data_IF_382104596884
#
_entry.id   IF_382104596884
#
_cell.length_a   1.000
_cell.length_b   1.000
_cell.length_c   1.000
_cell.angle_alpha   90.00
_cell.angle_beta   90.00
_cell.angle_gamma   90.00
#
_symmetry.space_group_name_H-M   'P 1'
#
loop_
_entity.id
_entity.type
_entity.pdbx_description
1 polymer ?
#
# COMPACT_ATOMS: atom_id res chain seq x y z
N UNK A 1 2.62 14.07 -60.55
CA UNK A 1 3.45 14.92 -59.33
C UNK A 1 2.74 16.07 -58.85
N UNK A 2 1.21 15.61 -59.31
CA UNK A 2 0.58 16.48 -58.62
C UNK A 2 -0.46 16.39 -58.25
N UNK A 3 -0.95 15.34 -57.62
CA UNK A 3 -2.26 15.03 -56.48
C UNK A 3 -1.65 15.03 -55.05
N UNK A 4 -0.31 15.44 -55.12
CA UNK A 4 0.29 15.07 -53.31
C UNK A 4 0.29 16.49 -52.65
N UNK A 5 -0.25 17.50 -53.87
CA UNK A 5 -0.49 18.58 -53.14
C UNK A 5 -1.84 19.68 -52.67
N UNK A 6 -2.94 18.33 -52.59
CA UNK A 6 -4.10 18.84 -52.49
C UNK A 6 -4.69 18.27 -51.04
N UNK A 7 -4.33 17.54 -50.63
CA UNK A 7 -4.50 16.71 -49.81
C UNK A 7 -4.11 17.35 -48.18
N UNK A 8 -2.92 18.62 -47.95
CA UNK A 8 -2.27 19.32 -47.53
C UNK A 8 -3.11 20.52 -46.96
N UNK A 9 -3.61 21.22 -47.96
CA UNK A 9 -4.83 22.41 -47.97
C UNK A 9 -5.86 21.92 -47.31
N UNK A 10 -6.47 20.74 -47.19
CA UNK A 10 -8.18 20.41 -46.80
C UNK A 10 -7.48 20.28 -45.51
N UNK A 11 -6.47 19.76 -44.62
CA UNK A 11 -6.58 19.33 -43.50
C UNK A 11 -5.97 20.62 -42.73
N UNK A 12 -5.62 21.78 -43.18
CA UNK A 12 -5.07 23.30 -42.61
C UNK A 12 -6.38 24.39 -42.56
N UNK A 13 -7.39 23.49 -43.20
CA UNK A 13 -8.86 24.46 -42.99
C UNK A 13 -9.77 24.39 -42.35
N UNK A 14 -9.75 22.83 -41.88
CA UNK A 14 -10.86 22.37 -40.88
C UNK A 14 -10.09 22.65 -39.46
N UNK A 15 -8.84 23.03 -39.46
CA UNK A 15 -8.48 23.49 -38.10
C UNK A 15 -8.76 25.14 -37.82
N UNK A 16 -9.07 25.59 -39.08
CA UNK A 16 -9.13 27.50 -39.02
C UNK A 16 -10.73 27.61 -38.58
N UNK A 17 -11.71 26.76 -38.32
CA UNK A 17 -12.74 26.67 -38.58
C UNK A 17 -13.25 26.46 -37.04
N UNK A 18 -12.80 25.70 -35.96
CA UNK A 18 -13.51 25.73 -34.58
C UNK A 18 -12.56 26.43 -33.92
N UNK A 19 -12.41 27.64 -33.66
CA UNK A 19 -12.07 28.34 -32.22
C UNK A 19 -12.79 29.86 -32.16
N UNK A 20 -13.95 29.82 -32.91
CA UNK A 20 -14.50 31.33 -32.04
C UNK A 20 -14.87 30.50 -31.00
N UNK A 21 -14.05 30.76 -30.01
CA UNK A 21 -14.01 31.11 -28.52
C UNK A 21 -14.76 32.01 -28.49
N UNK A 22 -15.92 32.21 -28.21
CA UNK A 22 -16.53 33.38 -27.70
C UNK A 22 -15.83 33.29 -25.90
N UNK A 23 -15.64 34.37 -26.03
CA UNK A 23 -15.41 34.91 -24.51
C UNK A 23 -16.44 34.25 -23.73
N UNK A 24 -16.54 33.51 -23.37
CA UNK A 24 -16.88 32.90 -21.77
C UNK A 24 -15.65 33.52 -20.88
N UNK A 25 -15.87 35.14 -20.26
CA UNK A 25 -15.25 35.17 -19.40
C UNK A 25 -15.08 34.00 -18.16
N UNK A 26 -14.21 33.69 -18.20
CA UNK A 26 -13.96 32.62 -17.32
C UNK A 26 -14.09 33.44 -15.76
N UNK A 27 -15.19 33.10 -15.35
CA UNK A 27 -15.37 33.60 -14.04
C UNK A 27 -14.22 33.09 -12.93
N UNK A 28 -13.03 34.45 -12.78
CA UNK A 28 -12.25 33.71 -11.78
C UNK A 28 -13.22 33.30 -10.38
N UNK A 29 -12.81 32.50 -9.60
CA UNK A 29 -13.54 32.08 -8.18
C UNK A 29 -13.58 32.79 -7.50
N UNK A 30 -14.61 33.60 -6.55
CA UNK A 30 -14.97 34.09 -6.67
C UNK A 30 -13.86 35.03 -5.45
N UNK A 31 -13.35 34.10 -4.77
CA UNK A 31 -12.01 34.39 -4.35
C UNK A 31 -10.96 35.24 -4.71
N UNK A 32 -10.62 34.64 -5.93
CA UNK A 32 -9.79 35.32 -6.88
C UNK A 32 -10.12 36.62 -7.41
N UNK A 33 -11.51 36.50 -7.45
CA UNK A 33 -12.09 37.73 -8.04
C UNK A 33 -12.36 39.07 -7.12
N UNK A 34 -11.99 39.04 -5.86
CA UNK A 34 -11.88 40.09 -4.42
C UNK A 34 -10.54 40.31 -4.38
N UNK A 35 -9.59 39.64 -4.74
CA UNK A 35 -8.40 39.60 -4.85
C UNK A 35 -7.54 40.68 -6.20
N UNK A 36 -8.54 40.62 -7.19
CA UNK A 36 -7.80 41.05 -8.09
C UNK A 36 -7.96 42.99 -8.26
N UNK A 37 -8.45 43.51 -7.49
CA UNK A 37 -7.92 45.06 -7.71
C UNK A 37 -9.12 45.61 -6.72
N UNK A 38 -8.08 47.08 -6.75
CA UNK A 38 -7.41 47.79 -7.17
C UNK A 38 -5.85 48.09 -6.22
N UNK A 39 -4.49 48.01 -7.27
CA UNK A 39 -3.65 48.96 -7.29
C UNK A 39 -2.44 48.37 -5.82
N UNK A 40 -1.21 47.69 -5.81
CA UNK A 40 -0.07 47.91 -5.62
C UNK A 40 0.43 47.65 -4.26
N UNK A 41 -0.53 47.89 -3.47
CA UNK A 41 -0.76 47.46 -2.05
C UNK A 41 -1.80 46.48 -1.63
N UNK A 42 -2.64 46.22 -2.64
CA UNK A 42 -3.28 44.76 -3.19
C UNK A 42 -2.46 43.86 -3.73
N UNK A 43 -2.01 44.26 -4.58
CA UNK A 43 -0.67 43.14 -5.22
C UNK A 43 0.43 42.06 -4.20
N UNK A 44 0.20 43.33 -3.41
CA UNK A 44 1.10 42.40 -1.85
C UNK A 44 -0.01 41.65 -1.03
N UNK A 45 -0.77 41.93 -1.05
CA UNK A 45 -1.91 41.32 -0.10
C UNK A 45 -2.32 40.25 -1.46
N UNK A 46 -1.90 40.22 -2.26
CA UNK A 46 -2.48 38.79 -3.10
C UNK A 46 -1.68 37.73 -3.12
N UNK A 47 -0.29 38.28 -3.23
CA UNK A 47 1.14 37.13 -3.09
C UNK A 47 1.14 36.91 -1.81
N UNK A 48 0.53 37.59 -0.80
CA UNK A 48 0.52 36.86 0.62
C UNK A 48 -0.55 36.18 0.35
N UNK A 49 -1.75 36.35 0.05
CA UNK A 49 -2.68 34.93 -0.21
C UNK A 49 -2.28 34.35 -0.41
N UNK A 50 -1.97 33.97 -1.63
CA UNK A 50 -1.07 32.96 -2.37
C UNK A 50 -0.15 32.21 -1.42
N UNK A 51 0.86 32.83 -1.40
CA UNK A 51 1.59 32.16 0.04
C UNK A 51 0.74 31.44 0.77
N UNK A 52 -0.01 31.80 1.75
CA UNK A 52 -0.87 31.53 2.52
C UNK A 52 -1.49 29.97 2.07
N UNK A 53 -2.33 30.42 0.61
CA UNK A 53 -3.10 29.38 0.04
C UNK A 53 -2.18 27.83 -0.31
N UNK A 54 -0.66 28.68 -0.86
CA UNK A 54 -0.29 27.62 -0.92
C UNK A 54 0.64 26.56 0.23
N UNK A 55 1.29 27.58 1.29
CA UNK A 55 1.23 26.54 2.33
C UNK A 55 0.63 25.99 3.46
N UNK A 56 -1.01 26.45 3.07
CA UNK A 56 -2.11 25.90 3.61
C UNK A 56 -2.04 24.20 2.98
N UNK A 57 -2.19 24.68 1.86
CA UNK A 57 -2.12 23.29 0.86
C UNK A 57 -1.31 22.06 0.90
N UNK A 58 0.42 22.56 1.33
CA UNK A 58 1.40 21.53 1.44
C UNK A 58 1.00 21.25 2.76
N UNK A 59 0.34 21.63 4.00
CA UNK A 59 0.01 20.99 5.30
C UNK A 59 -1.09 20.20 5.28
N UNK A 60 -1.88 20.85 4.44
CA UNK A 60 -3.29 19.75 4.77
C UNK A 60 -2.92 18.73 4.08
N UNK A 61 -2.06 17.85 2.91
CA UNK A 61 -1.63 17.33 1.70
C UNK A 61 -0.26 16.18 3.45
N UNK A 62 0.35 17.26 3.60
CA UNK A 62 1.51 16.41 5.37
C UNK A 62 0.71 15.68 5.84
N UNK A 63 -0.63 16.56 6.49
CA UNK A 63 -1.39 16.13 7.60
C UNK A 63 -1.88 14.87 7.20
N UNK A 64 -2.77 14.85 5.78
CA UNK A 64 -3.33 13.47 5.58
C UNK A 64 -2.21 12.12 5.01
N UNK A 65 -0.99 12.31 4.67
CA UNK A 65 -0.20 11.67 4.73
C UNK A 65 0.45 10.96 5.63
N UNK A 66 0.25 11.89 6.74
CA UNK A 66 0.53 11.28 8.07
C UNK A 66 -0.61 10.62 8.68
N UNK A 67 -1.78 10.56 8.50
CA UNK A 67 -2.78 9.82 8.66
C UNK A 67 -2.74 8.47 8.09
N UNK A 68 -2.85 8.77 6.33
CA UNK A 68 -2.17 7.48 5.94
C UNK A 68 -1.37 6.50 6.53
N UNK A 69 0.02 6.70 6.53
CA UNK A 69 1.11 6.17 7.10
C UNK A 69 0.27 5.53 8.27
N UNK A 70 -0.09 6.29 9.32
CA UNK A 70 -0.50 6.11 10.73
C UNK A 70 -0.68 4.74 10.64
N UNK A 71 -2.41 4.74 10.01
CA UNK A 71 -3.15 3.94 9.83
C UNK A 71 -2.80 2.85 9.22
N UNK A 72 -1.85 2.64 7.85
CA UNK A 72 -1.03 1.50 7.55
C UNK A 72 -0.44 0.87 8.80
N UNK A 73 0.56 1.84 9.35
CA UNK A 73 1.57 1.23 10.48
C UNK A 73 0.72 0.41 11.56
N UNK A 74 -0.75 1.00 11.98
CA UNK A 74 -1.28 0.11 13.35
C UNK A 74 -1.76 -0.76 12.51
N UNK A 75 -2.63 -1.13 10.92
CA UNK A 75 -3.40 -2.02 10.58
C UNK A 75 -1.70 -3.31 10.28
N UNK A 76 -0.44 -2.84 9.98
CA UNK A 76 0.45 -4.00 9.70
C UNK A 76 0.98 -4.87 11.28
N UNK A 77 0.72 -3.51 12.04
CA UNK A 77 1.25 -3.79 13.82
C UNK A 77 0.11 -4.74 14.14
N UNK A 78 -1.07 -4.83 13.84
CA UNK A 78 -2.24 -5.44 14.70
C UNK A 78 -2.20 -6.94 13.43
N UNK A 79 -2.23 -6.68 12.77
CA UNK A 79 -1.94 -8.22 11.64
C UNK A 79 -0.51 -9.13 12.03
N UNK A 80 0.57 -7.93 12.20
CA UNK A 80 1.81 -8.89 13.09
C UNK A 80 1.35 -9.46 14.45
N UNK A 81 0.51 -9.14 15.22
CA UNK A 81 0.66 -9.53 16.42
C UNK A 81 -0.12 -10.90 15.75
N UNK A 82 -0.91 -10.50 15.20
CA UNK A 82 -2.36 -11.97 15.00
C UNK A 82 -1.91 -12.94 14.45
N UNK A 83 -0.69 -12.89 13.50
CA UNK A 83 0.38 -13.89 13.86
C UNK A 83 1.01 -14.52 14.00
N UNK A 84 1.72 -13.68 15.08
CA UNK A 84 2.36 -14.69 16.33
C UNK A 84 1.60 -15.12 17.20
N UNK A 85 0.95 -14.45 17.72
CA UNK A 85 -0.46 -15.28 18.20
C UNK A 85 -0.69 -16.52 17.43
N UNK A 86 -1.28 -16.69 16.16
CA UNK A 86 -1.62 -18.16 15.18
C UNK A 86 -0.64 -18.80 15.21
N UNK A 87 0.45 -18.44 15.08
CA UNK A 87 1.61 -19.57 14.65
C UNK A 87 1.95 -19.98 15.91
N UNK A 88 2.11 -19.07 17.42
CA UNK A 88 2.03 -19.76 18.39
C UNK A 88 1.46 -20.51 19.36
N UNK A 89 -0.20 -20.39 19.01
CA UNK A 89 -0.74 -21.62 18.77
C UNK A 89 -0.85 -23.11 18.32
N UNK A 90 -0.45 -22.94 17.00
CA UNK A 90 -0.33 -23.64 15.99
C UNK A 90 1.51 -24.50 16.53
N UNK A 91 2.55 -23.82 16.86
CA UNK A 91 3.73 -24.15 17.27
C UNK A 91 3.35 -25.00 18.38
N UNK A 92 2.35 -24.47 19.80
CA UNK A 92 2.46 -24.87 20.54
C UNK A 92 1.29 -26.61 20.49
N UNK A 93 0.71 -26.43 19.66
CA UNK A 93 -0.36 -27.68 19.35
C UNK A 93 0.59 -28.69 18.54
N UNK A 94 1.20 -28.61 17.78
CA UNK A 94 2.00 -29.37 17.76
C UNK A 94 3.93 -30.10 18.18
N UNK A 95 3.75 -29.17 19.25
CA UNK A 95 4.94 -29.78 20.47
C UNK A 95 3.99 -30.34 21.48
N UNK A 96 2.57 -30.06 22.03
CA UNK A 96 2.20 -31.06 22.42
C UNK A 96 2.08 -32.23 22.23
N UNK A 97 1.63 -32.21 20.69
CA UNK A 97 0.88 -33.89 20.37
C UNK A 97 2.58 -34.47 19.70
N UNK A 98 3.61 -33.44 19.35
CA UNK A 98 4.49 -34.28 19.50
C UNK A 98 4.99 -35.19 20.75
N UNK A 99 5.07 -34.13 21.99
CA UNK A 99 5.39 -35.13 23.15
C UNK A 99 4.31 -36.07 23.46
N UNK A 100 3.00 -35.99 23.36
CA UNK A 100 2.11 -36.92 23.41
C UNK A 100 2.07 -38.49 23.37
N UNK A 101 2.51 -38.34 21.72
CA UNK A 101 2.66 -39.43 20.77
C UNK A 101 4.13 -39.99 21.28
N UNK A 102 5.45 -39.30 21.14
CA UNK A 102 6.42 -39.83 22.31
C UNK A 102 5.93 -40.73 23.43
N UNK A 103 5.95 -39.85 23.87
CA UNK A 103 5.61 -40.73 25.55
C UNK A 103 4.87 -41.91 25.04
N UNK A 104 3.38 -42.25 24.77
CA UNK A 104 2.90 -43.32 24.45
C UNK A 104 4.02 -44.11 23.54
N UNK A 105 4.86 -43.81 22.85
CA UNK A 105 5.09 -44.99 22.06
C UNK A 105 6.55 -45.34 23.28
N UNK A 106 7.06 -44.65 24.37
CA UNK A 106 8.01 -44.86 25.10
C UNK A 106 7.35 -45.67 26.22
N UNK A 107 6.23 -45.30 26.48
CA UNK A 107 5.35 -46.10 27.14
C UNK A 107 5.45 -48.08 27.08
N UNK A 108 4.85 -47.75 25.59
CA UNK A 108 4.40 -49.16 24.87
C UNK A 108 5.67 -50.01 25.03
N UNK A 109 6.79 -48.95 24.38
CA UNK A 109 8.26 -49.91 23.85
C UNK A 109 8.44 -50.13 25.60
N UNK A 110 8.40 -50.25 26.44
CA UNK A 110 8.88 -50.17 28.14
C UNK A 110 7.71 -51.40 28.17
N UNK A 111 6.24 -51.47 27.86
CA UNK A 111 5.57 -52.72 28.58
C UNK A 111 6.26 -54.31 27.56
N UNK A 112 6.84 -53.73 25.97
CA UNK A 112 7.61 -54.97 25.31
C UNK A 112 8.40 -55.39 25.95
N UNK A 113 9.53 -54.36 26.58
CA UNK A 113 10.74 -54.59 27.48
C UNK A 113 12.03 -54.70 26.15
N UNK A 114 11.74 -53.86 24.64
CA UNK A 114 12.65 -53.72 23.83
C UNK A 114 12.55 -51.95 23.28
N UNK A 115 13.62 -51.24 24.22
CA UNK A 115 13.18 -50.16 23.89
C UNK A 115 14.06 -50.07 22.36
N UNK A 116 14.74 -50.58 21.70
CA UNK A 116 15.58 -51.14 20.66
C UNK A 116 14.99 -51.57 19.79
N UNK A 117 13.81 -52.15 20.10
CA UNK A 117 13.09 -52.14 19.02
C UNK A 117 13.31 -51.62 17.54
N UNK A 118 13.50 -52.01 16.42
CA UNK A 118 13.62 -51.08 14.85
C UNK A 118 12.37 -50.93 14.52
N UNK A 119 11.50 -51.13 14.99
CA UNK A 119 9.86 -50.53 14.88
C UNK A 119 9.76 -49.61 15.58
N UNK A 120 10.03 -49.64 16.84
CA UNK A 120 9.93 -48.37 17.73
C UNK A 120 10.62 -47.09 17.31
N UNK A 121 12.17 -47.48 17.44
CA UNK A 121 13.26 -46.71 16.42
C UNK A 121 12.42 -45.95 15.03
N UNK A 122 12.50 -46.62 14.08
CA UNK A 122 11.73 -45.91 13.04
C UNK A 122 10.60 -44.79 13.50
N UNK A 123 9.48 -45.10 13.88
CA UNK A 123 8.56 -44.51 14.29
C UNK A 123 8.89 -43.31 15.37
N UNK A 124 9.59 -43.48 16.28
CA UNK A 124 10.20 -42.31 16.95
C UNK A 124 10.83 -41.27 16.05
N UNK A 125 12.09 -41.51 14.98
CA UNK A 125 12.87 -40.78 14.23
C UNK A 125 11.89 -40.55 12.94
N UNK A 126 10.39 -41.65 12.43
CA UNK A 126 9.59 -40.27 11.42
C UNK A 126 8.45 -39.38 12.22
N UNK A 127 8.39 -39.22 13.83
CA UNK A 127 7.41 -38.31 14.33
C UNK A 127 8.64 -37.40 14.42
N UNK A 128 9.78 -37.25 14.37
CA UNK A 128 10.96 -36.15 14.49
C UNK A 128 10.88 -35.55 13.13
N UNK A 129 10.94 -36.46 11.74
CA UNK A 129 10.80 -35.90 10.55
C UNK A 129 9.67 -35.02 10.58
N UNK A 130 8.27 -35.65 10.99
CA UNK A 130 7.22 -35.05 10.47
C UNK A 130 6.81 -33.62 11.36
N UNK A 131 7.92 -33.62 12.99
CA UNK A 131 7.59 -31.83 13.59
C UNK A 131 8.80 -31.49 12.68
N UNK A 132 10.04 -31.77 12.34
CA UNK A 132 10.59 -31.20 11.16
C UNK A 132 10.01 -30.30 10.22
N UNK A 133 9.33 -31.01 9.35
CA UNK A 133 8.73 -30.96 8.25
C UNK A 133 7.54 -29.82 9.04
N UNK A 134 6.59 -29.98 9.67
CA UNK A 134 5.86 -28.85 9.66
C UNK A 134 6.77 -27.38 10.58
N UNK A 135 7.53 -27.66 10.97
CA UNK A 135 8.13 -26.13 11.53
C UNK A 135 8.69 -25.95 10.33
N UNK A 136 9.13 -26.29 9.20
CA UNK A 136 9.48 -25.36 7.95
C UNK A 136 8.30 -24.91 7.16
N UNK A 137 7.38 -25.86 7.43
CA UNK A 137 6.16 -25.10 6.73
C UNK A 137 5.74 -23.88 7.37
N UNK A 138 5.39 -23.97 8.30
CA UNK A 138 5.20 -22.79 9.62
C UNK A 138 6.12 -21.76 9.04
N UNK A 139 7.33 -21.93 8.97
CA UNK A 139 8.30 -21.18 8.67
C UNK A 139 8.16 -20.27 7.44
N UNK A 140 7.79 -21.31 6.27
CA UNK A 140 7.22 -20.64 4.74
C UNK A 140 5.65 -19.84 5.01
N UNK A 141 5.32 -20.68 5.49
CA UNK A 141 3.96 -19.77 5.73
C UNK A 141 4.33 -18.00 6.57
N UNK A 142 4.64 -18.25 7.41
CA UNK A 142 5.59 -16.67 8.24
C UNK A 142 6.23 -15.73 7.05
N UNK A 143 7.22 -16.53 5.93
CA UNK A 143 7.87 -15.66 5.00
C UNK A 143 6.87 -15.07 3.66
N UNK A 144 5.80 -16.38 3.11
CA UNK A 144 4.90 -15.73 2.80
C UNK A 144 4.08 -14.85 3.25
N UNK A 145 3.41 -14.40 4.48
CA UNK A 145 2.97 -13.30 4.95
C UNK A 145 3.47 -12.14 4.97
N UNK A 146 5.27 -12.02 5.49
CA UNK A 146 5.52 -11.05 5.23
C UNK A 146 5.95 -10.26 3.77
N UNK A 147 6.04 -11.53 2.84
CA UNK A 147 6.32 -10.66 1.11
C UNK A 147 4.66 -10.51 0.52
N UNK A 148 3.88 -10.48 1.21
CA UNK A 148 2.43 -9.94 1.15
C UNK A 148 1.97 -8.66 1.55
N UNK A 149 2.44 -8.72 2.69
CA UNK A 149 2.44 -7.43 3.34
C UNK A 149 3.76 -6.38 2.73
N UNK A 150 4.71 -6.68 2.22
CA UNK A 150 5.52 -6.04 1.66
C UNK A 150 5.29 -5.58 0.15
N UNK A 151 4.60 -6.10 -0.51
CA UNK A 151 3.69 -5.91 -1.42
C UNK A 151 3.00 -5.20 -1.21
N UNK A 152 1.95 -5.15 -0.83
CA UNK A 152 0.63 -4.43 0.00
C UNK A 152 0.96 -3.03 0.35
N UNK A 153 2.13 -3.32 0.91
CA UNK A 153 2.63 -1.45 1.09
C UNK A 153 3.14 -0.55 0.06
N UNK A 154 4.02 -1.84 -0.98
CA UNK A 154 4.31 -1.05 -1.87
C UNK A 154 3.42 -0.64 -2.76
N UNK A 155 2.53 -1.30 -2.84
CA UNK A 155 1.63 -1.03 -4.02
C UNK A 155 0.34 0.05 -3.57
N UNK A 156 0.37 0.18 -2.04
CA UNK A 156 -0.49 1.13 -1.92
C UNK A 156 -0.08 2.70 -1.32
N UNK A 157 0.74 2.72 -0.66
CA UNK A 157 1.58 3.98 0.10
C UNK A 157 1.99 4.40 -1.27
N UNK A 158 3.24 3.88 -1.37
CA UNK A 158 4.21 4.51 -2.55
C UNK A 158 4.14 5.31 -3.18
N UNK A 159 2.89 4.69 -4.15
CA UNK A 159 2.42 5.61 -5.39
C UNK A 159 1.53 6.77 -4.98
N UNK A 160 1.00 6.80 -3.83
CA UNK A 160 0.16 8.16 -3.05
C UNK A 160 1.55 9.33 -2.83
N UNK A 161 2.46 9.03 -2.25
CA UNK A 161 3.72 9.40 -1.93
C UNK A 161 4.03 10.32 -2.89
N UNK A 162 4.38 9.35 -4.00
CA UNK A 162 5.11 9.64 -4.95
C UNK A 162 4.23 10.46 -6.02
N UNK A 163 2.95 10.60 -6.11
CA UNK A 163 2.28 11.70 -6.52
C UNK A 163 2.15 12.63 -6.50
N UNK A 164 2.01 12.93 -4.85
CA UNK A 164 1.81 13.98 -3.96
C UNK A 164 3.13 14.96 -4.29
N UNK A 165 4.68 14.04 -4.14
CA UNK A 165 5.85 15.11 -4.20
C UNK A 165 5.88 15.17 -5.65
N UNK A 166 5.59 15.04 -6.80
CA UNK A 166 5.46 15.29 -7.89
C UNK A 166 4.49 16.79 -8.13
N UNK A 167 3.32 16.42 -7.77
CA UNK A 167 2.57 17.52 -7.62
C UNK A 167 3.14 18.21 -6.95
N UNK A 168 3.39 18.66 -6.04
CA UNK A 168 4.51 19.53 -5.09
C UNK A 168 5.55 20.09 -5.48
N UNK A 169 6.57 19.13 -5.91
CA UNK A 169 7.46 19.68 -6.63
C UNK A 169 7.09 20.22 -7.84
N UNK A 170 6.34 19.89 -9.09
CA UNK A 170 6.03 20.70 -10.04
C UNK A 170 5.33 22.17 -9.98
N UNK A 171 4.30 22.44 -8.78
CA UNK A 171 4.02 23.84 -8.51
C UNK A 171 5.25 24.55 -7.85
N UNK A 172 5.91 24.00 -7.24
CA UNK A 172 6.89 24.90 -6.54
C UNK A 172 8.25 25.37 -7.62
N UNK A 173 8.06 24.48 -8.99
CA UNK A 173 9.39 24.82 -9.71
C UNK A 173 8.71 25.36 -10.68
N UNK A 174 6.98 25.67 -10.95
CA UNK A 174 6.53 26.89 -11.88
C UNK A 174 6.49 27.51 -10.90
N UNK A 175 6.10 27.90 -9.95
CA UNK A 175 6.16 29.35 -9.03
C UNK A 175 7.66 30.12 -9.18
N UNK A 176 8.64 29.13 -8.99
CA UNK A 176 9.95 29.91 -9.01
C UNK A 176 9.86 30.03 -10.41
N UNK A 177 10.18 29.37 -11.56
CA UNK A 177 10.37 29.52 -12.42
C UNK A 177 9.86 30.72 -12.83
N UNK A 178 8.64 30.85 -12.68
CA UNK A 178 7.71 32.24 -13.12
C UNK A 178 8.24 33.26 -12.53
N UNK A 179 8.71 33.59 -10.89
CA UNK A 179 8.99 34.33 -10.02
C UNK A 179 10.08 35.00 -11.00
N UNK A 180 10.96 33.93 -11.18
CA UNK A 180 12.60 34.11 -11.79
C UNK A 180 12.71 34.59 -13.27
N UNK A 181 11.59 34.38 -13.78
CA UNK A 181 11.71 35.01 -15.57
C UNK A 181 10.90 35.72 -15.96
N UNK A 182 9.79 36.13 -14.87
CA UNK A 182 9.18 37.05 -15.13
C UNK A 182 9.85 38.40 -14.86
N UNK A 183 9.11 39.80 -15.33
CA UNK A 183 9.72 41.07 -14.98
C UNK A 183 8.38 41.49 -13.81
N UNK A 184 8.18 41.55 -12.61
CA UNK A 184 7.28 41.90 -12.05
C UNK A 184 6.89 42.95 -12.09
N UNK A 185 7.62 44.31 -12.47
CA UNK A 185 6.95 45.37 -12.69
C UNK A 185 6.40 45.86 -13.89
N UNK A 186 6.50 44.82 -15.14
CA UNK A 186 5.23 45.26 -16.17
C UNK A 186 4.77 44.00 -16.04
N UNK A 187 5.05 42.70 -15.86
CA UNK A 187 4.00 41.13 -15.80
C UNK A 187 3.41 40.63 -15.20
N UNK A 188 2.95 42.24 -13.78
CA UNK A 188 3.08 41.34 -12.81
C UNK A 188 1.27 40.76 -12.72
N UNK A 189 0.46 41.22 -13.45
CA UNK A 189 -1.31 40.67 -13.52
C UNK A 189 -0.79 39.51 -14.07
N UNK A 190 0.13 39.19 -15.36
CA UNK A 190 -0.23 38.19 -15.98
C UNK A 190 0.76 36.66 -15.51
N UNK A 191 1.46 37.66 -14.46
CA UNK A 191 2.12 36.13 -13.28
C UNK A 191 1.50 35.79 -12.31
N UNK A 192 0.77 36.56 -12.03
CA UNK A 192 -0.46 36.48 -10.85
C UNK A 192 -1.60 35.39 -11.32
N UNK A 193 -1.93 35.82 -12.36
CA UNK A 193 -3.25 34.98 -13.35
C UNK A 193 -2.67 33.51 -13.58
N UNK A 194 -1.43 33.08 -14.21
CA UNK A 194 -0.69 32.03 -14.27
C UNK A 194 -0.36 31.19 -13.13
N UNK A 195 0.35 31.89 -12.01
CA UNK A 195 0.08 31.49 -10.98
C UNK A 195 -0.93 30.82 -9.98
N UNK A 196 -2.00 31.45 -10.54
CA UNK A 196 -3.25 31.64 -9.80
C UNK A 196 -3.63 29.81 -10.49
N UNK A 197 -4.04 30.33 -11.80
CA UNK A 197 -4.09 28.86 -12.81
C UNK A 197 -3.69 27.87 -12.42
N UNK A 198 -2.26 27.50 -12.22
CA UNK A 198 -1.62 26.19 -11.33
C UNK A 198 -1.73 26.07 -10.36
N UNK A 199 -1.95 26.95 -10.00
CA UNK A 199 -2.33 26.76 -7.98
C UNK A 199 -4.04 25.98 -8.14
N UNK A 200 -4.97 26.43 -8.66
CA UNK A 200 -6.32 25.81 -9.28
C UNK A 200 -6.18 23.95 -9.74
N UNK A 201 -4.91 24.23 -10.89
CA UNK A 201 -4.83 22.75 -11.08
C UNK A 201 -4.36 21.98 -10.72
N UNK A 202 -3.59 22.15 -9.48
CA UNK A 202 -2.78 21.26 -8.34
C UNK A 202 -3.67 20.93 -7.44
N UNK A 203 -4.74 21.93 -6.61
CA UNK A 203 -5.53 21.83 -5.61
C UNK A 203 -6.88 20.25 -6.15
N UNK A 204 -7.29 20.67 -7.65
CA UNK A 204 -7.87 19.46 -8.52
C UNK A 204 -7.12 17.97 -8.47
N UNK A 205 -5.86 18.51 -8.38
CA UNK A 205 -5.51 17.31 -7.96
C UNK A 205 -5.14 16.16 -6.89
N UNK A 206 -4.91 17.62 -5.71
CA UNK A 206 -4.97 16.93 -4.38
C UNK A 206 -6.09 16.33 -3.84
N UNK A 207 -7.13 17.20 -4.58
CA UNK A 207 -8.87 16.58 -3.81
C UNK A 207 -8.93 15.31 -4.09
N UNK A 208 -8.57 15.08 -5.48
CA UNK A 208 -8.35 13.42 -6.19
C UNK A 208 -7.63 12.67 -5.39
N UNK A 209 -6.17 12.90 -5.20
CA UNK A 209 -5.28 12.20 -4.38
C UNK A 209 -5.67 12.34 -2.83
N UNK A 210 -6.58 12.99 -2.28
CA UNK A 210 -7.01 12.95 -1.12
C UNK A 210 -8.26 11.93 -0.91
N UNK A 211 -9.35 12.14 -2.25
CA UNK A 211 -10.57 11.47 -2.30
C UNK A 211 -9.99 9.88 -2.36
N UNK A 212 -8.91 10.00 -2.93
CA UNK A 212 -8.42 8.32 -3.11
C UNK A 212 -7.90 7.90 -2.20
N UNK A 213 -6.96 8.18 -1.21
CA UNK A 213 -6.92 7.94 -0.11
C UNK A 213 -7.68 7.19 1.06
N UNK A 214 -8.74 7.44 1.12
CA UNK A 214 -9.59 6.89 1.69
C UNK A 214 -9.64 5.70 0.70
N UNK A 215 -10.27 5.67 -0.16
CA UNK A 215 -10.28 4.22 -1.08
C UNK A 215 -9.29 3.45 -0.90
N UNK A 216 -7.74 3.60 -0.91
CA UNK A 216 -6.85 3.70 -0.98
C UNK A 216 -6.54 2.70 0.12
N UNK A 217 -7.10 3.30 1.41
CA UNK A 217 -7.00 2.81 2.64
C UNK A 217 -8.07 1.54 2.55
N UNK A 218 -9.21 1.39 2.63
CA UNK A 218 -10.34 0.62 2.39
C UNK A 218 -9.33 -1.02 1.61
N UNK A 219 -8.70 -0.45 0.41
CA UNK A 219 -8.30 -1.52 -0.61
C UNK A 219 -7.10 -2.44 0.40
N UNK A 220 -6.29 -1.43 0.95
CA UNK A 220 -5.44 -2.04 1.64
C UNK A 220 -6.20 -2.78 2.79
N UNK A 221 -7.01 -2.16 3.63
CA UNK A 221 -7.33 -3.22 4.64
C UNK A 221 -8.07 -4.23 4.23
N UNK A 222 -8.71 -4.93 2.96
CA UNK A 222 -9.30 -5.70 2.45
C UNK A 222 -7.78 -6.52 1.72
N UNK A 223 -6.63 -6.08 1.57
CA UNK A 223 -5.59 -6.78 1.33
C UNK A 223 -5.04 -7.55 2.30
N UNK A 224 -4.85 -6.81 3.33
CA UNK A 224 -4.82 -7.09 4.67
C UNK A 224 -5.42 -8.60 5.33
N UNK A 225 -6.98 -7.96 5.33
CA UNK A 225 -8.30 -9.56 5.45
C UNK A 225 -7.70 -10.48 5.07
N UNK A 226 -7.44 -9.99 3.27
CA UNK A 226 -7.21 -11.70 2.67
C UNK A 226 -5.72 -12.58 2.82
N UNK A 227 -5.00 -11.63 2.85
CA UNK A 227 -3.52 -12.42 3.69
C UNK A 227 -3.85 -13.28 5.47
N UNK A 228 -4.43 -12.47 6.27
CA UNK A 228 -4.72 -13.06 7.25
C UNK A 228 -5.85 -14.26 6.92
N UNK A 229 -6.52 -14.48 6.03
CA UNK A 229 -7.22 -15.08 6.23
C UNK A 229 -6.57 -16.75 5.78
N UNK A 230 -6.12 -16.35 4.40
CA UNK A 230 -4.99 -17.43 3.67
C UNK A 230 -3.72 -17.80 4.62
N UNK A 231 -2.95 -16.81 5.30
CA UNK A 231 -1.89 -17.24 6.29
C UNK A 231 -2.92 -18.39 7.45
N UNK A 232 -3.99 -17.71 7.71
CA UNK A 232 -4.34 -18.50 8.88
C UNK A 232 -4.85 -20.11 8.12
N UNK A 233 -5.41 -20.14 6.70
CA UNK A 233 -6.31 -21.33 6.47
C UNK A 233 -4.38 -22.47 6.13
N UNK A 234 -3.82 -21.73 5.39
CA UNK A 234 -2.39 -22.53 5.45
C UNK A 234 -2.03 -23.16 6.93
N UNK A 235 -1.80 -22.08 7.96
CA UNK A 235 -1.36 -22.45 9.35
C UNK A 235 -2.07 -23.50 10.09
N UNK A 236 -3.56 -23.38 9.99
CA UNK A 236 -4.40 -24.13 10.52
C UNK A 236 -4.24 -25.78 10.05
N UNK A 237 -4.02 -26.19 8.57
CA UNK A 237 -4.04 -26.78 7.59
C UNK A 237 -2.43 -27.64 8.36
N UNK A 238 -1.50 -27.04 8.49
CA UNK A 238 -0.55 -27.34 8.69
C UNK A 238 -0.38 -28.01 9.81
N UNK A 239 -1.36 -27.49 11.20
CA UNK A 239 -1.36 -27.98 12.90
C UNK A 239 -2.57 -29.40 12.53
N UNK A 240 -3.20 -29.24 11.81
CA UNK A 240 -4.26 -30.29 11.60
C UNK A 240 -3.35 -31.39 10.68
N UNK A 241 -2.59 -31.34 9.40
CA UNK A 241 -2.47 -32.46 8.72
C UNK A 241 -0.73 -33.20 9.93
N UNK A 242 -0.34 -32.34 10.82
CA UNK A 242 0.84 -32.74 11.72
C UNK A 242 0.06 -33.77 12.87
N UNK A 243 -1.15 -33.07 13.03
CA UNK A 243 -1.91 -34.37 14.27
C UNK A 243 -2.08 -35.26 13.42
N UNK A 244 -3.01 -35.27 13.00
CA UNK A 244 -3.70 -36.64 11.83
C UNK A 244 -2.36 -37.71 11.61
N UNK A 245 -1.34 -36.87 11.24
CA UNK A 245 -0.26 -37.93 10.66
C UNK A 245 0.02 -38.53 12.31
N UNK A 246 0.41 -37.72 13.40
CA UNK A 246 1.14 -37.77 14.12
C UNK A 246 0.53 -39.31 15.48
N UNK A 247 -1.07 -39.05 14.88
CA UNK A 247 -2.03 -39.47 15.31
C UNK A 247 -2.28 -41.62 14.80
N UNK A 248 -2.05 -41.22 13.38
CA UNK A 248 -1.38 -42.49 12.29
C UNK A 248 -0.62 -43.30 12.74
N UNK A 249 1.10 -42.25 13.51
CA UNK A 249 1.87 -42.81 13.59
C UNK A 249 1.96 -43.45 14.91
N UNK A 250 1.72 -43.33 15.79
CA UNK A 250 1.43 -43.49 16.82
C UNK A 250 0.22 -45.34 16.75
N UNK A 251 -0.77 -45.49 16.12
CA UNK A 251 -1.58 -46.43 15.77
C UNK A 251 -0.27 -47.57 15.52
N UNK A 252 0.35 -47.01 14.65
CA UNK A 252 1.83 -48.05 13.77
C UNK A 252 2.86 -48.21 14.62
N UNK A 253 3.20 -47.75 15.59
CA UNK A 253 3.98 -47.96 16.38
C UNK A 253 3.56 -48.53 17.70
N UNK A 254 1.82 -48.37 18.08
CA UNK A 254 1.54 -49.68 19.34
C UNK A 254 0.96 -50.92 18.38
N UNK A 255 1.30 -51.71 17.16
CA UNK A 255 1.43 -52.42 16.56
C UNK A 255 2.47 -53.40 16.84
N UNK A 256 3.54 -52.48 16.95
CA UNK A 256 5.32 -53.04 17.22
C UNK A 256 5.27 -54.56 18.37
N UNK A 257 5.71 -55.30 18.23
CA UNK A 257 5.97 -56.84 19.23
C UNK A 257 7.30 -56.77 19.18
#
# INVERSE_FOLDING_TARGET
>A
MWQKLGFVTVVLVAFACQQVVWSKTVSLPDVVRQVVGPKATEDGEVLAEFDRLFNQLHYDVDYKLRVLRMNQSLAIKNLNAQFISRFGIVITDIQHEKQRVKDAILEHALSIGDTQNPCIVQNNDEALRQATQAASEISLAAELAYADMATASRVFFYPQVQAFQNSSTDLQSFVVRKIGSSNIVTDMYVTLAELAYAYEGEEDKIDRVLAGVATELDNFQEVVNNVRRDIWAMTDAIGRNFIFNMELLLEEALQCS
#
